data_IF_178556403934
#
_entry.id   IF_178556403934
#
_cell.length_a   1.000
_cell.length_b   1.000
_cell.length_c   1.000
_cell.angle_alpha   90.00
_cell.angle_beta   90.00
_cell.angle_gamma   90.00
#
_symmetry.space_group_name_H-M   'P 1'
#
loop_
_entity.id
_entity.type
_entity.pdbx_description
1 polymer ?
#
# COMPACT_ATOMS: atom_id res chain seq x y z
N UNK A 1 -51.01 -65.85 28.39
CA UNK A 1 -50.35 -67.08 29.37
C UNK A 1 -48.72 -66.23 29.03
N UNK A 2 -47.90 -65.89 29.67
CA UNK A 2 -46.88 -65.92 29.94
C UNK A 2 -46.28 -64.82 29.11
N UNK A 3 -45.41 -63.83 30.30
CA UNK A 3 -45.03 -63.36 31.14
C UNK A 3 -43.96 -61.97 30.92
N UNK A 4 -43.78 -61.57 31.74
CA UNK A 4 -42.92 -60.33 31.44
C UNK A 4 -41.42 -60.47 32.19
N UNK A 5 -40.64 -60.50 31.16
CA UNK A 5 -39.37 -60.32 31.89
C UNK A 5 -38.86 -59.10 32.03
N UNK A 6 -38.91 -58.65 33.35
CA UNK A 6 -37.70 -57.19 33.30
C UNK A 6 -36.51 -57.03 33.16
N UNK A 7 -36.06 -56.58 32.62
CA UNK A 7 -34.41 -55.98 32.59
C UNK A 7 -34.38 -55.13 33.79
N UNK A 8 -33.74 -55.09 34.80
CA UNK A 8 -33.27 -53.85 35.43
C UNK A 8 -32.08 -53.13 35.01
N UNK A 9 -31.97 -52.04 33.99
CA UNK A 9 -30.82 -51.31 34.16
C UNK A 9 -30.23 -50.91 35.32
N UNK A 10 -28.95 -51.26 35.59
CA UNK A 10 -28.17 -50.88 36.27
C UNK A 10 -26.82 -49.51 35.71
N UNK A 11 -27.49 -48.57 36.37
CA UNK A 11 -26.56 -47.50 36.45
C UNK A 11 -24.87 -47.29 36.65
N UNK A 12 -23.77 -46.81 36.01
CA UNK A 12 -22.71 -46.86 36.61
C UNK A 12 -22.35 -45.78 37.51
N UNK A 13 -21.27 -46.17 38.46
CA UNK A 13 -21.33 -44.95 39.37
C UNK A 13 -20.62 -43.35 38.63
N UNK A 14 -21.64 -42.21 39.18
CA UNK A 14 -20.44 -40.89 38.63
C UNK A 14 -19.12 -40.89 39.52
N UNK A 15 -18.31 -40.73 39.07
CA UNK A 15 -16.63 -40.41 38.91
C UNK A 15 -16.77 -38.76 38.77
N UNK A 16 -16.61 -38.50 40.24
CA UNK A 16 -16.89 -37.15 40.36
C UNK A 16 -15.21 -36.57 40.03
N UNK A 17 -14.79 -36.05 39.15
CA UNK A 17 -13.63 -35.40 38.87
C UNK A 17 -13.63 -33.88 39.54
N UNK A 18 -12.84 -33.99 40.91
CA UNK A 18 -12.52 -32.60 41.04
C UNK A 18 -11.64 -32.16 40.38
N UNK A 19 -11.92 -31.05 39.98
CA UNK A 19 -11.02 -30.02 39.12
C UNK A 19 -10.31 -29.09 40.16
N UNK A 20 -9.09 -29.47 40.49
CA UNK A 20 -7.86 -28.31 41.12
C UNK A 20 -7.87 -26.75 40.15
N UNK A 21 -8.84 -26.25 40.31
CA UNK A 21 -8.44 -24.39 40.31
C UNK A 21 -7.38 -24.32 40.66
N UNK A 22 -5.78 -24.31 39.86
CA UNK A 22 -4.66 -23.78 40.31
C UNK A 22 -5.02 -22.20 40.30
N UNK A 23 -4.46 -21.41 40.92
CA UNK A 23 -4.85 -20.17 40.93
C UNK A 23 -3.24 -20.12 40.00
N UNK A 24 -2.99 -19.51 38.82
CA UNK A 24 -1.98 -19.44 38.28
C UNK A 24 -1.87 -17.61 38.30
N UNK A 25 -1.33 -17.07 39.12
CA UNK A 25 -0.81 -15.78 39.35
C UNK A 25 -0.40 -15.22 37.90
N UNK A 26 -0.87 -13.63 37.22
CA UNK A 26 -0.46 -13.41 36.44
C UNK A 26 1.17 -13.18 36.56
N UNK A 27 1.58 -13.76 35.14
CA UNK A 27 3.20 -13.15 35.70
C UNK A 27 3.26 -11.32 35.04
N UNK A 28 4.03 -11.01 35.34
CA UNK A 28 3.71 -8.99 35.11
C UNK A 28 4.26 -9.40 33.16
N UNK A 29 3.64 -8.36 32.85
CA UNK A 29 3.96 -8.31 31.03
C UNK A 29 5.30 -7.58 31.13
N UNK A 30 6.42 -8.34 30.83
CA UNK A 30 7.48 -7.43 30.70
C UNK A 30 7.20 -7.14 29.48
N UNK A 31 6.98 -5.73 29.62
CA UNK A 31 7.49 -4.71 28.32
C UNK A 31 8.67 -4.96 27.78
N UNK A 32 8.75 -5.77 26.81
CA UNK A 32 9.58 -5.99 25.44
C UNK A 32 9.98 -4.56 24.84
N UNK A 33 10.78 -3.57 25.71
CA UNK A 33 11.44 -2.94 24.90
C UNK A 33 11.66 -3.25 23.39
N UNK A 34 11.11 -2.64 22.33
CA UNK A 34 11.21 -3.25 21.17
C UNK A 34 12.82 -3.19 20.74
N UNK A 35 13.56 -3.63 20.63
CA UNK A 35 14.48 -3.64 19.92
C UNK A 35 14.85 -2.67 18.96
N UNK A 36 15.91 -1.36 19.01
CA UNK A 36 15.71 -0.60 17.63
C UNK A 36 15.79 -1.10 16.46
N UNK A 37 14.77 -1.38 15.22
CA UNK A 37 15.09 -1.54 14.20
C UNK A 37 16.67 -1.28 13.66
N UNK A 38 17.23 -2.51 13.39
CA UNK A 38 18.71 -2.27 12.74
C UNK A 38 18.76 -1.22 12.08
N UNK A 39 20.02 -0.15 11.73
CA UNK A 39 20.00 0.85 11.45
C UNK A 39 20.22 -0.05 9.85
N UNK A 40 19.94 0.22 9.00
CA UNK A 40 20.00 -0.21 7.23
C UNK A 40 21.57 0.22 7.02
N UNK A 41 21.87 -0.56 6.39
CA UNK A 41 23.59 -0.45 6.48
C UNK A 41 23.80 0.23 5.22
N UNK A 42 24.73 1.31 5.42
CA UNK A 42 24.68 2.52 4.45
C UNK A 42 24.95 2.21 3.08
N UNK A 43 23.91 2.30 2.32
CA UNK A 43 23.81 2.46 0.75
C UNK A 43 24.89 3.39 0.10
N UNK A 44 25.70 2.14 -0.92
CA UNK A 44 26.71 2.52 -1.05
C UNK A 44 26.27 3.98 -2.53
N UNK A 45 25.24 4.27 -2.35
CA UNK A 45 25.08 5.34 -3.99
C UNK A 45 24.01 6.25 -3.44
N UNK A 46 22.57 5.56 -2.55
CA UNK A 46 21.86 6.92 -1.91
C UNK A 46 21.89 7.24 -0.52
N UNK A 47 21.77 8.70 -0.48
CA UNK A 47 21.71 8.51 1.27
C UNK A 47 20.47 9.71 1.54
N UNK A 48 19.67 9.58 2.59
CA UNK A 48 18.72 10.20 3.32
C UNK A 48 18.86 11.86 3.96
N UNK A 49 19.67 11.95 2.41
CA UNK A 49 20.29 13.80 3.02
C UNK A 49 19.64 14.34 1.70
N UNK A 50 18.61 15.57 1.94
CA UNK A 50 18.73 15.84 1.07
C UNK A 50 19.46 17.22 0.46
N UNK A 51 20.74 17.51 0.81
CA UNK A 51 21.61 18.27 0.38
C UNK A 51 22.20 17.71 -0.93
N UNK A 52 21.77 16.44 -1.24
CA UNK A 52 22.44 16.00 -2.60
C UNK A 52 21.88 16.07 -3.35
N UNK A 53 19.90 16.47 -3.43
CA UNK A 53 19.54 16.99 -4.37
C UNK A 53 19.46 18.35 -5.07
N UNK A 54 19.97 18.07 -6.27
CA UNK A 54 20.64 19.42 -6.74
C UNK A 54 18.87 20.26 -7.66
N UNK A 55 18.03 20.08 -7.92
CA UNK A 55 17.17 20.27 -8.34
C UNK A 55 16.91 19.99 -9.16
N UNK A 56 15.61 20.47 -10.20
CA UNK A 56 14.89 20.86 -11.56
C UNK A 56 14.01 19.53 -12.20
N UNK A 57 13.79 18.51 -12.87
CA UNK A 57 12.72 18.19 -13.80
C UNK A 57 13.84 16.24 -13.24
N UNK A 58 12.78 15.84 -13.06
CA UNK A 58 12.96 14.03 -12.78
C UNK A 58 11.84 13.31 -13.52
N UNK A 59 12.38 12.30 -13.98
CA UNK A 59 11.36 11.06 -14.50
C UNK A 59 11.22 10.23 -13.58
N UNK A 60 10.14 9.14 -13.55
CA UNK A 60 9.77 8.17 -12.71
C UNK A 60 10.49 7.05 -13.67
N UNK A 61 11.56 6.46 -12.17
CA UNK A 61 11.67 5.09 -13.06
C UNK A 61 10.96 3.94 -12.61
N UNK A 62 9.76 3.60 -13.95
CA UNK A 62 9.08 2.73 -13.54
C UNK A 62 8.88 1.34 -13.43
N UNK A 63 10.60 0.82 -13.24
CA UNK A 63 11.13 -0.45 -12.97
C UNK A 63 10.79 -0.47 -11.11
N UNK A 64 11.17 0.73 -10.80
CA UNK A 64 11.73 0.87 -9.05
C UNK A 64 10.45 1.48 -8.65
N UNK A 65 9.43 2.16 -9.06
CA UNK A 65 8.32 3.04 -8.23
C UNK A 65 6.91 1.69 -8.58
N UNK A 66 6.73 2.14 -7.32
CA UNK A 66 5.62 0.82 -7.27
C UNK A 66 4.20 1.34 -5.83
N UNK A 67 3.36 1.16 -5.83
CA UNK A 67 2.27 1.31 -5.24
C UNK A 67 1.29 0.09 -4.75
N UNK A 68 1.64 0.12 -3.38
CA UNK A 68 1.30 -1.36 -2.80
C UNK A 68 -0.20 -0.47 -2.64
N UNK A 69 -1.48 -1.40 -2.65
CA UNK A 69 -2.46 -1.12 -1.43
C UNK A 69 -2.68 -2.68 -1.07
N UNK A 70 -3.86 -2.20 0.42
CA UNK A 70 -4.02 -3.05 1.33
C UNK A 70 -5.18 -2.70 1.53
N UNK A 71 -6.48 -4.15 1.46
CA UNK A 71 -8.02 -3.58 2.00
C UNK A 71 -8.08 -4.84 3.22
N UNK A 72 -8.61 -4.54 4.39
CA UNK A 72 -9.22 -5.54 5.30
C UNK A 72 -10.13 -6.88 4.40
N UNK A 73 -9.73 -7.68 4.68
CA UNK A 73 -10.78 -9.00 4.26
C UNK A 73 -11.84 -9.64 5.04
N UNK A 74 -13.05 -9.26 5.30
CA UNK A 74 -13.66 -9.70 6.63
C UNK A 74 -13.61 -9.66 7.95
N UNK A 75 -12.76 -8.85 8.27
CA UNK A 75 -12.13 -8.48 9.74
C UNK A 75 -10.95 -9.77 10.19
N UNK A 76 -10.90 -10.60 8.71
CA UNK A 76 -9.92 -11.57 9.67
C UNK A 76 -8.19 -11.37 9.27
N UNK A 77 -8.39 -11.05 7.82
CA UNK A 77 -6.37 -10.72 7.36
C UNK A 77 -6.70 -9.63 6.27
N UNK A 78 -5.62 -8.89 6.49
CA UNK A 78 -5.13 -8.11 5.02
C UNK A 78 -5.33 -8.83 3.74
N UNK A 79 -5.41 -8.12 2.90
CA UNK A 79 -5.23 -8.63 1.62
C UNK A 79 -4.35 -7.11 0.67
N UNK A 80 -3.54 -7.65 -0.10
CA UNK A 80 -2.75 -6.14 -0.26
C UNK A 80 -2.77 -6.98 -1.69
N UNK A 81 -1.87 -6.33 -2.85
CA UNK A 81 -1.39 -5.75 -4.09
C UNK A 81 -0.54 -5.08 -4.35
N UNK A 82 -0.02 -4.68 -5.59
CA UNK A 82 1.02 -3.88 -6.17
C UNK A 82 0.43 -3.71 -7.45
N UNK A 83 0.58 -2.33 -7.64
CA UNK A 83 0.63 -1.31 -9.20
C UNK A 83 2.00 -1.37 -9.38
N UNK A 84 2.65 -1.54 -10.69
CA UNK A 84 3.97 -1.51 -11.12
C UNK A 84 3.92 -0.21 -12.43
N UNK A 85 5.17 -0.61 -13.02
CA UNK A 85 5.02 0.37 -14.51
C UNK A 85 4.62 2.13 -14.26
N UNK A 86 4.75 2.64 -12.63
CA UNK A 86 4.54 3.64 -12.84
C UNK A 86 5.27 4.60 -13.47
N UNK A 87 5.20 5.75 -14.40
CA UNK A 87 5.41 6.68 -15.34
C UNK A 87 5.10 7.55 -14.33
N UNK A 88 5.69 9.21 -14.92
CA UNK A 88 5.55 10.46 -14.49
C UNK A 88 6.87 11.19 -14.13
N UNK A 89 6.59 12.16 -14.17
CA UNK A 89 7.44 13.35 -13.67
C UNK A 89 7.92 14.19 -12.23
N UNK A 90 8.94 14.98 -11.60
CA UNK A 90 9.20 15.32 -10.51
C UNK A 90 9.29 16.44 -11.05
N UNK A 91 9.37 17.79 -10.53
CA UNK A 91 9.89 19.01 -10.53
C UNK A 91 10.02 19.09 -9.24
N UNK A 92 11.48 20.05 -8.65
CA UNK A 92 11.56 20.06 -7.03
C UNK A 92 12.35 20.80 -7.32
N UNK A 93 12.38 22.02 -6.15
CA UNK A 93 13.53 23.16 -6.38
C UNK A 93 14.11 23.02 -5.01
N UNK A 94 15.26 22.46 -4.15
CA UNK A 94 15.64 21.60 -2.90
C UNK A 94 15.58 23.01 -2.12
N UNK A 95 15.28 24.28 -2.66
CA UNK A 95 15.47 25.34 -1.63
C UNK A 95 14.17 26.27 -1.45
N UNK A 96 13.18 25.23 -1.96
CA UNK A 96 11.76 25.78 -2.06
C UNK A 96 11.12 24.23 -1.93
N UNK A 97 10.88 23.49 -1.32
CA UNK A 97 10.42 21.98 -1.55
C UNK A 97 8.56 22.15 -1.79
N UNK A 98 8.40 22.69 -0.86
CA UNK A 98 6.95 23.63 -0.77
C UNK A 98 6.09 23.74 -2.14
N UNK A 99 7.23 23.98 -3.22
CA UNK A 99 6.42 24.39 -4.97
C UNK A 99 6.63 22.92 -5.00
N UNK A 100 7.28 22.00 -5.64
CA UNK A 100 7.29 20.71 -5.85
C UNK A 100 5.87 20.31 -6.42
N UNK A 101 6.58 19.78 -7.55
CA UNK A 101 5.21 19.44 -8.58
C UNK A 101 5.43 17.82 -9.20
N UNK A 102 4.41 17.16 -8.77
CA UNK A 102 4.31 15.38 -9.37
C UNK A 102 3.30 15.00 -9.90
N UNK A 103 3.29 14.47 -11.06
CA UNK A 103 2.39 14.17 -12.35
C UNK A 103 2.84 12.68 -12.22
N UNK A 104 1.94 11.76 -11.96
CA UNK A 104 1.81 10.35 -11.93
C UNK A 104 1.13 9.86 -13.03
N UNK A 105 1.44 8.61 -13.84
CA UNK A 105 0.54 8.03 -14.49
C UNK A 105 0.95 5.99 -13.91
N UNK A 106 -0.39 5.71 -13.49
CA UNK A 106 -0.24 4.39 -13.19
C UNK A 106 -1.22 3.29 -13.56
N UNK A 107 -0.27 2.30 -14.09
CA UNK A 107 -1.59 1.33 -15.21
C UNK A 107 -2.01 0.50 -14.60
N UNK A 108 -3.24 0.45 -14.19
CA UNK A 108 -3.87 -0.23 -13.76
C UNK A 108 -4.18 -1.73 -13.92
N UNK A 109 -4.00 -1.81 -15.25
CA UNK A 109 -3.78 -3.32 -15.94
C UNK A 109 -2.27 -4.03 -15.47
N UNK A 110 -1.92 -3.29 -14.81
CA UNK A 110 -0.39 -3.85 -14.57
C UNK A 110 -0.56 -4.01 -12.78
N UNK A 111 -1.60 -4.28 -12.23
CA UNK A 111 -2.10 -5.22 -11.02
C UNK A 111 -1.50 -6.39 -11.22
N UNK A 112 -1.04 -6.77 -9.91
CA UNK A 112 -0.25 -8.27 -9.30
C UNK A 112 -0.63 -7.98 -8.00
N UNK A 113 -1.14 -9.90 -7.77
CA UNK A 113 -1.64 -9.93 -6.49
C UNK A 113 -1.17 -11.47 -6.93
N UNK A 114 -1.38 -12.00 -5.43
CA UNK A 114 -0.58 -13.59 -5.60
C UNK A 114 -1.54 -14.46 -5.74
N UNK A 115 -3.09 -14.26 -6.03
CA UNK A 115 -4.03 -14.98 -6.37
C UNK A 115 -4.25 -14.44 -8.07
N UNK A 116 -4.19 -15.98 -8.66
CA UNK A 116 -4.53 -15.82 -10.42
C UNK A 116 -5.73 -15.78 -10.45
N UNK A 117 -6.62 -16.05 -9.28
CA UNK A 117 -8.40 -15.77 -9.58
C UNK A 117 -8.78 -14.41 -9.58
N UNK A 118 -8.04 -14.02 -8.52
CA UNK A 118 -8.74 -12.83 -8.21
C UNK A 118 -7.81 -11.62 -8.76
N UNK A 119 -6.90 -11.73 -9.67
CA UNK A 119 -6.33 -10.80 -11.09
C UNK A 119 -7.31 -10.89 -11.79
N UNK A 120 -7.45 -12.55 -12.35
CA UNK A 120 -8.86 -12.04 -13.37
C UNK A 120 -9.97 -11.85 -12.75
N UNK A 121 -10.34 -11.59 -11.59
CA UNK A 121 -11.76 -10.68 -11.30
C UNK A 121 -11.55 -9.48 -11.17
N UNK A 122 -10.55 -9.12 -10.64
CA UNK A 122 -10.19 -7.44 -10.74
C UNK A 122 -10.06 -6.51 -12.28
N UNK A 123 -9.73 -7.74 -13.17
CA UNK A 123 -9.64 -7.31 -14.79
C UNK A 123 -11.07 -7.59 -15.13
N UNK A 124 -12.21 -8.42 -15.05
CA UNK A 124 -13.63 -8.82 -15.22
C UNK A 124 -14.12 -8.31 -16.14
N UNK A 125 -14.68 -8.45 -16.92
CA UNK A 125 -15.81 -7.92 -17.83
C UNK A 125 -17.36 -7.72 -17.07
N UNK A 126 -17.82 -6.53 -16.95
CA UNK A 126 -19.37 -7.14 -16.80
C UNK A 126 -19.99 -8.34 -16.93
N UNK A 127 -21.06 -8.53 -16.39
CA UNK A 127 -21.77 -9.85 -16.14
C UNK A 127 -22.64 -9.82 -17.56
N UNK A 128 -22.95 -8.38 -17.73
CA UNK A 128 -23.89 -7.80 -18.74
C UNK A 128 -23.92 -7.20 -19.93
N UNK A 129 -24.03 -6.94 -20.77
CA UNK A 129 -23.55 -5.91 -22.14
C UNK A 129 -23.95 -4.53 -21.12
N UNK A 130 -23.34 -3.57 -21.11
CA UNK A 130 -23.37 -2.24 -20.63
C UNK A 130 -23.02 -1.93 -19.27
N UNK A 131 -23.35 -3.66 -18.49
CA UNK A 131 -23.27 -2.86 -17.01
C UNK A 131 -21.86 -2.55 -16.40
N UNK A 132 -21.78 -2.43 -15.44
CA UNK A 132 -20.84 -2.25 -14.43
C UNK A 132 -19.87 -3.43 -14.31
N UNK A 133 -18.45 -3.31 -13.83
CA UNK A 133 -17.87 -4.11 -14.08
C UNK A 133 -17.72 -4.15 -12.28
N UNK A 134 -16.92 -5.54 -11.69
CA UNK A 134 -17.28 -5.19 -9.95
C UNK A 134 -15.90 -4.85 -9.84
N UNK A 135 -15.21 -4.71 -10.46
CA UNK A 135 -13.76 -3.82 -10.07
C UNK A 135 -13.43 -3.38 -11.36
N UNK A 136 -12.46 -2.94 -11.80
CA UNK A 136 -11.92 -2.08 -12.72
C UNK A 136 -11.88 -2.82 -14.04
N UNK A 137 -12.24 -4.02 -14.27
CA UNK A 137 -12.80 -4.46 -15.82
C UNK A 137 -11.73 -4.64 -16.79
N UNK A 138 -11.99 -5.11 -17.83
CA UNK A 138 -10.62 -5.73 -18.28
C UNK A 138 -9.70 -5.04 -19.45
N UNK A 139 -10.32 -3.41 -19.61
CA UNK A 139 -9.16 -2.58 -20.60
C UNK A 139 -9.68 -1.13 -19.25
N UNK A 140 -8.99 -0.97 -18.05
CA UNK A 140 -9.43 -0.16 -17.27
C UNK A 140 -8.22 1.10 -17.64
N UNK A 141 -8.36 2.20 -17.36
CA UNK A 141 -7.58 3.22 -17.87
C UNK A 141 -6.68 3.49 -16.88
N UNK A 142 -5.25 3.99 -16.87
CA UNK A 142 -4.75 4.63 -15.95
C UNK A 142 -5.16 5.51 -14.86
N UNK A 143 -4.80 5.28 -13.72
CA UNK A 143 -4.73 6.07 -12.77
C UNK A 143 -3.84 7.02 -12.59
N UNK A 144 -4.21 8.79 -12.59
CA UNK A 144 -3.26 9.13 -12.39
C UNK A 144 -3.68 10.38 -11.56
N UNK A 145 -2.47 10.65 -10.61
CA UNK A 145 -1.96 11.59 -9.83
C UNK A 145 -1.26 13.15 -10.26
N UNK A 146 -2.27 13.95 -9.74
CA UNK A 146 -1.48 14.96 -10.11
C UNK A 146 -1.15 16.04 -8.44
N UNK A 147 0.00 16.47 -7.78
CA UNK A 147 -0.07 17.22 -7.04
C UNK A 147 -0.59 18.88 -7.13
N UNK A 148 -1.31 19.20 -5.77
CA UNK A 148 -1.59 20.58 -5.77
C UNK A 148 -0.96 21.16 -4.85
N UNK A 149 -1.09 20.06 -3.66
CA UNK A 149 -0.12 21.28 -2.22
C UNK A 149 0.59 20.43 -1.75
N UNK A 150 1.76 21.05 -1.71
CA UNK A 150 2.81 20.15 -0.62
C UNK A 150 2.71 21.25 0.46
N UNK A 151 2.81 20.52 1.61
CA UNK A 151 3.31 21.30 3.01
C UNK A 151 4.39 20.53 4.17
N UNK A 152 5.60 21.11 4.04
CA UNK A 152 6.83 20.00 4.44
C UNK A 152 6.20 20.43 6.15
N UNK A 153 6.02 19.52 6.59
CA UNK A 153 5.81 18.82 7.95
C UNK A 153 7.00 18.30 9.02
N UNK A 154 8.72 18.60 8.54
CA UNK A 154 9.40 18.08 8.79
C UNK A 154 10.62 17.81 7.93
N UNK A 155 12.03 18.01 8.90
CA UNK A 155 13.47 17.68 7.69
C UNK A 155 13.15 16.89 6.50
N UNK A 156 12.60 15.86 6.19
CA UNK A 156 12.58 15.01 5.19
C UNK A 156 11.09 14.28 4.87
N UNK A 157 10.26 15.31 5.57
CA UNK A 157 9.13 15.31 5.86
C UNK A 157 7.98 16.37 5.25
N UNK A 158 7.05 15.52 4.22
CA UNK A 158 6.00 16.34 3.53
C UNK A 158 4.46 15.94 3.58
N UNK A 159 3.69 16.47 3.74
CA UNK A 159 2.09 16.24 3.40
C UNK A 159 1.91 16.76 2.47
N UNK A 160 0.93 15.78 0.83
CA UNK A 160 1.28 16.07 -0.57
C UNK A 160 0.14 16.19 -0.56
N UNK A 161 -0.62 16.66 -1.18
CA UNK A 161 -2.29 16.47 -1.40
C UNK A 161 -2.08 16.36 -3.14
N UNK A 162 -3.08 15.66 -3.44
CA UNK A 162 -3.16 15.95 -4.97
C UNK A 162 -4.58 15.36 -5.42
N UNK A 163 -4.41 15.61 -6.65
CA UNK A 163 -6.08 14.74 -7.44
C UNK A 163 -5.88 13.39 -8.11
N UNK A 164 -5.99 13.11 -7.39
CA UNK A 164 -6.18 11.13 -8.00
C UNK A 164 -7.62 11.17 -9.05
N UNK A 165 -7.39 10.88 -9.98
CA UNK A 165 -7.94 10.12 -11.18
C UNK A 165 -7.96 8.59 -10.95
N UNK A 166 -9.25 8.27 -10.98
CA UNK A 166 -9.23 6.62 -10.93
C UNK A 166 -10.84 5.86 -11.44
N UNK A 167 -11.23 5.00 -11.85
CA UNK A 167 -11.90 4.11 -12.77
C UNK A 167 -12.73 5.97 -13.22
N UNK A 168 -12.14 7.02 -14.14
CA UNK A 168 -12.84 7.98 -14.26
C UNK A 168 -13.53 9.07 -13.74
N UNK A 169 -13.02 8.77 -12.15
CA UNK A 169 -13.59 9.46 -11.29
C UNK A 169 -12.27 10.28 -10.26
N UNK A 170 -12.94 11.76 -10.76
CA UNK A 170 -11.30 12.39 -9.75
C UNK A 170 -11.47 13.13 -8.50
N UNK A 171 -10.76 12.82 -7.22
CA UNK A 171 -11.19 13.13 -6.37
C UNK A 171 -9.36 13.60 -5.36
N UNK A 172 -9.87 14.15 -4.71
CA UNK A 172 -8.21 14.66 -3.27
C UNK A 172 -7.84 13.52 -2.61
N UNK A 173 -6.90 13.33 -3.00
CA UNK A 173 -5.92 11.83 -2.28
C UNK A 173 -4.93 13.03 -1.22
N UNK A 174 -4.21 12.71 0.24
CA UNK A 174 -3.58 13.44 0.71
C UNK A 174 -2.44 12.36 1.09
N UNK A 175 -1.46 12.47 0.58
CA UNK A 175 0.02 11.15 1.09
C UNK A 175 0.75 11.83 2.34
N UNK A 176 1.22 10.82 3.31
CA UNK A 176 2.30 11.40 3.86
C UNK A 176 3.52 10.94 3.21
N UNK A 177 4.58 11.68 3.31
CA UNK A 177 5.69 11.45 2.00
C UNK A 177 7.22 11.63 3.06
N UNK A 178 8.09 10.49 2.87
CA UNK A 178 9.19 10.86 3.33
C UNK A 178 10.38 10.58 2.08
N UNK A 179 11.12 11.54 2.87
CA UNK A 179 12.46 11.68 2.01
C UNK A 179 13.22 10.50 2.13
N UNK A 180 13.52 9.65 1.06
CA UNK A 180 14.14 8.14 1.34
C UNK A 180 15.63 8.04 1.28
N UNK A 181 15.94 9.11 0.20
CA UNK A 181 17.21 9.20 -0.04
C UNK A 181 17.60 10.01 -1.66
N UNK A 182 18.60 10.45 -1.58
CA UNK A 182 19.34 10.49 -3.04
C UNK A 182 20.52 10.76 -3.40
N UNK A 183 20.93 10.25 -4.43
CA UNK A 183 22.64 10.01 -4.79
C UNK A 183 23.17 9.98 -6.12
N UNK A 184 24.02 9.66 -6.43
CA UNK A 184 24.52 9.28 -7.91
C UNK A 184 24.32 7.79 -8.43
N UNK A 185 23.56 7.55 -9.15
CA UNK A 185 23.66 6.44 -9.77
C UNK A 185 25.04 6.29 -10.53
N UNK A 186 25.72 5.02 -10.31
CA UNK A 186 26.89 4.17 -10.65
C UNK A 186 26.89 4.76 -12.73
N UNK A 187 27.72 5.09 -13.47
CA UNK A 187 27.75 4.71 -15.36
C UNK A 187 27.13 3.49 -15.38
N UNK A 188 27.37 2.52 -15.17
CA UNK A 188 27.64 1.11 -15.45
C UNK A 188 25.85 0.56 -15.40
N UNK A 189 25.37 1.65 -14.44
CA UNK A 189 24.09 1.38 -14.04
C UNK A 189 22.83 2.31 -14.33
N UNK A 190 23.34 2.90 -15.67
CA UNK A 190 22.51 4.23 -15.75
C UNK A 190 22.97 5.49 -15.96
N UNK A 191 23.86 5.77 -14.52
CA UNK A 191 24.32 7.24 -14.63
C UNK A 191 23.09 8.21 -13.96
N UNK A 192 23.42 9.23 -13.97
CA UNK A 192 22.85 10.28 -13.07
C UNK A 192 22.78 10.68 -11.80
N UNK A 193 21.72 11.44 -11.25
CA UNK A 193 21.39 11.20 -10.04
C UNK A 193 19.87 11.32 -9.79
N UNK A 194 19.73 10.32 -8.74
CA UNK A 194 18.76 9.41 -8.38
C UNK A 194 18.15 9.98 -6.91
N UNK A 195 16.71 10.32 -6.77
CA UNK A 195 16.00 10.35 -5.66
C UNK A 195 15.00 9.30 -5.52
N UNK A 196 14.69 9.45 -4.28
CA UNK A 196 13.72 8.08 -3.62
C UNK A 196 12.45 8.87 -2.95
N UNK A 197 11.93 8.43 -2.53
CA UNK A 197 10.37 8.70 -2.03
C UNK A 197 9.82 7.72 -1.40
N UNK A 198 9.26 7.96 0.12
CA UNK A 198 8.33 6.70 0.74
C UNK A 198 7.13 7.45 0.41
N UNK A 199 5.72 7.06 0.63
CA UNK A 199 4.50 7.86 0.49
C UNK A 199 3.44 6.90 1.25
N UNK A 200 3.21 7.14 2.39
CA UNK A 200 1.25 6.41 3.06
C UNK A 200 0.61 7.50 2.50
N UNK A 201 -0.72 6.74 2.63
CA UNK A 201 -1.61 7.41 2.87
C UNK A 201 -3.32 6.55 2.79
N UNK A 202 -4.44 7.42 2.87
CA UNK A 202 -5.72 5.98 2.81
C UNK A 202 -6.73 6.78 1.62
N UNK A 203 -7.66 5.97 1.28
CA UNK A 203 -9.05 6.51 0.31
C UNK A 203 -10.18 5.13 0.35
N UNK A 204 -11.01 5.89 0.01
CA UNK A 204 -11.68 5.06 0.10
C UNK A 204 -12.71 4.32 -1.45
N UNK A 205 -12.40 3.42 -2.04
CA UNK A 205 -12.23 2.69 -3.20
C UNK A 205 -13.96 3.13 -3.45
N UNK A 206 -14.82 3.59 -2.31
CA UNK A 206 -16.47 3.81 -2.90
C UNK A 206 -16.38 5.08 -3.78
N UNK A 207 -15.23 5.47 -3.37
CA UNK A 207 -15.37 7.48 -3.90
C UNK A 207 -15.22 7.37 -5.19
N UNK A 208 -14.50 6.28 -5.84
CA UNK A 208 -13.92 5.94 -7.26
C UNK A 208 -14.91 4.85 -7.77
N UNK A 209 -15.87 4.50 -7.55
CA UNK A 209 -16.98 3.81 -7.73
C UNK A 209 -16.51 2.44 -7.64
N UNK A 210 -15.52 1.96 -6.92
CA UNK A 210 -15.14 0.76 -6.77
C UNK A 210 -16.48 -0.21 -5.67
N UNK A 211 -17.22 -0.02 -5.64
CA UNK A 211 -17.90 -0.76 -4.42
C UNK A 211 -17.88 -2.12 -4.15
N UNK A 212 -17.91 -3.10 -5.01
CA UNK A 212 -18.40 -4.14 -5.10
C UNK A 212 -17.87 -4.76 -3.42
N UNK A 213 -18.75 -5.73 -3.40
CA UNK A 213 -18.05 -6.57 -1.73
C UNK A 213 -17.71 -5.88 -0.76
N UNK A 214 -18.29 -4.68 -0.73
CA UNK A 214 -18.61 -3.87 0.89
C UNK A 214 -19.65 -4.07 1.52
N UNK A 215 -19.53 -4.29 2.85
CA UNK A 215 -18.49 -4.35 4.03
C UNK A 215 -17.42 -5.39 3.79
N UNK A 216 -17.81 -6.50 2.89
CA UNK A 216 -16.76 -7.90 3.32
C UNK A 216 -15.56 -7.67 3.32
N UNK A 217 -15.30 -7.22 2.56
CA UNK A 217 -13.85 -6.71 1.68
C UNK A 217 -13.99 -4.74 2.44
N UNK A 218 -13.17 -4.15 2.91
CA UNK A 218 -13.20 -2.29 3.64
C UNK A 218 -13.19 -1.47 2.38
N UNK A 219 -14.10 -0.74 2.40
CA UNK A 219 -13.59 0.34 1.94
C UNK A 219 -12.70 1.12 1.83
N UNK A 220 -12.26 1.65 3.14
CA UNK A 220 -10.94 2.08 3.06
C UNK A 220 -9.70 1.19 2.57
N UNK A 221 -9.14 1.77 1.97
CA UNK A 221 -7.75 1.36 1.17
C UNK A 221 -6.33 2.26 1.73
N UNK A 222 -5.65 0.97 2.49
CA UNK A 222 -4.51 1.96 2.91
C UNK A 222 -3.50 1.64 1.52
N UNK A 223 -2.32 3.02 1.25
CA UNK A 223 -1.18 2.86 0.16
C UNK A 223 -0.19 2.77 0.96
N UNK A 224 0.98 2.13 0.22
CA UNK A 224 2.20 2.56 0.49
C UNK A 224 3.04 1.96 -0.91
N UNK A 225 3.56 3.53 -0.98
CA UNK A 225 4.20 3.86 -2.27
C UNK A 225 5.85 3.99 -2.31
N UNK A 226 6.65 3.28 -2.81
CA UNK A 226 7.56 3.13 -2.82
C UNK A 226 7.67 4.12 -4.52
N UNK A 227 8.25 5.45 -4.31
CA UNK A 227 8.64 6.05 -6.03
C UNK A 227 10.24 6.61 -6.17
N UNK A 228 11.11 5.79 -7.18
CA UNK A 228 11.79 6.40 -7.49
C UNK A 228 12.13 7.31 -8.45
N UNK A 229 12.93 8.37 -8.54
CA UNK A 229 12.95 9.44 -9.55
C UNK A 229 14.78 9.53 -10.36
N UNK A 230 14.46 9.59 -11.82
CA UNK A 230 15.96 10.09 -12.11
C UNK A 230 16.13 11.25 -13.09
N UNK A 231 17.13 12.04 -12.71
CA UNK A 231 17.01 13.29 -13.09
C UNK A 231 17.16 13.32 -14.52
N UNK A 232 16.57 14.13 -15.44
CA UNK A 232 16.42 14.06 -16.83
C UNK A 232 17.25 14.81 -17.58
N UNK A 233 18.47 14.29 -17.76
CA UNK A 233 19.68 14.95 -18.31
C UNK A 233 19.12 15.69 -20.04
N UNK A 234 18.26 15.40 -20.49
CA UNK A 234 17.92 16.60 -21.28
C UNK A 234 17.35 17.86 -21.08
N UNK A 235 16.17 17.84 -19.88
CA UNK A 235 15.64 18.90 -19.73
C UNK A 235 16.79 19.86 -18.51
N UNK A 236 18.22 19.31 -17.99
CA UNK A 236 18.79 20.37 -17.20
C UNK A 236 18.43 21.62 -18.04
N UNK A 237 18.25 22.26 -16.95
CA UNK A 237 17.62 23.87 -17.17
C UNK A 237 19.21 24.43 -17.98
N UNK A 238 19.10 25.61 -18.85
CA UNK A 238 20.30 26.26 -19.31
C UNK A 238 21.04 27.06 -18.29
#
# INVERSE_FOLDING_TARGET
MNRLLGAACALPPAIAFAAAFALSTPLPAQEAEADPAPAAPPSAFGKPDPSLVSGGHYVADPHHTLVEWSVDHLGFTPYFGIFGDATGTLDIDPKRPEQARVAMSIPVASVTVASAGLKSHLLKAPASEGGKPDFFGPNPEDARFVSTLVRITGDQQAEMTGNLTLNGITKPVTLQVLFHGAGTVPPQMGGGEGLGFDATGTLKRSDFGLDFGIPMVSDQVELKIAAAFMKDAAKAAP
#
